data_IF_117259119580
#
_entry.id   IF_117259119580
#
_cell.length_a   1.000
_cell.length_b   1.000
_cell.length_c   1.000
_cell.angle_alpha   90.00
_cell.angle_beta   90.00
_cell.angle_gamma   90.00
#
_symmetry.space_group_name_H-M   'P 1'
#
loop_
_entity.id
_entity.type
_entity.pdbx_description
1 polymer ?
#
# COMPACT_ATOMS: atom_id res chain seq x y z
N UNK A 1 9.35 17.19 -13.65
CA UNK A 1 9.45 15.41 -13.72
C UNK A 1 8.09 15.03 -13.13
N UNK A 2 7.56 14.05 -13.78
CA UNK A 2 6.57 13.03 -13.19
C UNK A 2 7.35 11.52 -12.69
N UNK A 3 6.77 12.00 -10.91
CA UNK A 3 7.45 10.87 -10.58
C UNK A 3 6.82 9.48 -10.06
N UNK A 4 6.53 8.51 -10.35
CA UNK A 4 5.67 7.64 -9.58
C UNK A 4 6.19 6.61 -8.95
N UNK A 5 5.26 6.99 -7.67
CA UNK A 5 4.91 6.47 -6.53
C UNK A 5 4.05 5.41 -6.46
N UNK A 6 3.72 4.59 -5.54
CA UNK A 6 3.00 3.41 -5.54
C UNK A 6 2.42 3.18 -4.30
N UNK A 7 0.89 3.13 -4.00
CA UNK A 7 0.13 2.83 -2.91
C UNK A 7 0.30 1.15 -3.09
N UNK A 8 0.24 0.59 -1.52
CA UNK A 8 -0.06 -0.87 -1.32
C UNK A 8 -1.57 -0.86 -0.74
N UNK A 9 -2.61 -1.77 -1.78
CA UNK A 9 -3.50 -1.99 -1.78
C UNK A 9 -3.98 -3.57 -1.04
N UNK A 10 -4.54 -3.41 -0.05
CA UNK A 10 -4.25 -4.96 0.69
C UNK A 10 -5.47 -5.65 0.47
N UNK A 11 -5.93 -6.33 0.07
CA UNK A 11 -7.40 -7.59 -0.24
C UNK A 11 -7.07 -9.03 1.00
N UNK A 12 -8.27 -8.34 1.63
CA UNK A 12 -8.40 -10.14 2.32
C UNK A 12 -9.27 -10.28 2.47
N UNK A 13 -10.02 -11.51 1.75
CA UNK A 13 -10.85 -12.30 2.04
C UNK A 13 -11.71 -11.70 0.95
N UNK A 14 -13.27 -11.72 1.50
CA UNK A 14 -14.24 -11.00 0.82
C UNK A 14 -14.36 -9.30 1.19
N UNK A 15 -13.72 -8.59 2.21
CA UNK A 15 -13.83 -7.25 2.76
C UNK A 15 -13.43 -6.43 1.72
N UNK A 16 -13.77 -5.45 1.86
CA UNK A 16 -13.68 -4.38 1.21
C UNK A 16 -11.84 -3.84 1.28
N UNK A 17 -11.18 -3.75 -0.28
CA UNK A 17 -10.32 -3.35 -0.50
C UNK A 17 -9.55 -2.16 0.32
N UNK A 18 -8.32 -2.55 1.52
CA UNK A 18 -7.52 -1.13 2.20
C UNK A 18 -6.23 -0.86 1.23
N UNK A 19 -5.95 -0.15 2.14
CA UNK A 19 -4.71 0.62 1.60
C UNK A 19 -3.53 0.89 2.57
N UNK A 20 -2.43 1.15 2.53
CA UNK A 20 -1.51 1.40 3.59
C UNK A 20 -1.44 2.63 3.95
N UNK A 21 -1.41 3.00 5.44
CA UNK A 21 -1.85 4.40 5.42
C UNK A 21 -0.57 4.96 6.13
N UNK A 22 0.19 4.09 7.03
CA UNK A 22 1.13 4.23 8.03
C UNK A 22 2.51 2.76 8.18
N UNK A 23 4.14 3.17 7.76
CA UNK A 23 4.24 1.58 8.07
C UNK A 23 5.68 2.24 8.88
N UNK A 24 5.57 3.38 9.97
CA UNK A 24 6.47 3.43 10.70
C UNK A 24 6.36 2.77 12.23
N UNK A 25 5.27 1.75 12.25
CA UNK A 25 4.54 1.51 13.22
C UNK A 25 4.15 -0.26 12.92
N UNK A 26 4.65 -0.60 14.15
CA UNK A 26 3.63 -2.09 14.00
C UNK A 26 2.82 -2.42 14.71
N UNK A 27 1.25 -3.21 14.64
CA UNK A 27 1.39 -3.28 13.45
C UNK A 27 1.28 -2.62 11.85
N UNK A 28 1.45 -2.30 10.68
CA UNK A 28 1.08 -1.22 9.92
C UNK A 28 -0.53 -0.87 9.48
N UNK A 29 -0.49 0.54 9.66
CA UNK A 29 -1.83 1.07 9.67
C UNK A 29 -2.56 0.86 8.33
N UNK A 30 -3.75 0.58 8.35
CA UNK A 30 -4.41 0.61 7.15
C UNK A 30 -5.83 1.20 6.69
N UNK A 31 -6.23 1.91 5.78
CA UNK A 31 -7.20 2.83 5.66
C UNK A 31 -8.25 2.33 4.33
N UNK A 32 -9.67 2.08 4.50
CA UNK A 32 -10.63 2.18 3.67
C UNK A 32 -10.37 3.31 2.68
N UNK A 33 -10.04 4.29 3.30
CA UNK A 33 -9.73 5.63 2.19
C UNK A 33 -8.57 5.81 0.88
N UNK A 34 -8.54 5.62 -0.04
CA UNK A 34 -7.45 5.82 -0.98
C UNK A 34 -6.62 7.17 -1.06
N UNK A 35 -7.59 8.03 -0.70
CA UNK A 35 -7.03 9.58 -0.56
C UNK A 35 -5.60 9.87 0.65
N UNK A 36 -5.88 9.07 2.01
CA UNK A 36 -5.42 8.58 2.69
C UNK A 36 -3.87 7.89 2.65
N UNK A 37 -3.48 6.84 1.38
CA UNK A 37 -2.86 5.65 1.79
C UNK A 37 -1.69 6.86 1.04
N UNK A 38 -0.02 5.95 1.71
CA UNK A 38 0.49 6.33 1.82
C UNK A 38 1.22 5.95 1.02
N UNK A 39 2.00 7.13 -0.29
CA UNK A 39 2.31 7.56 -1.29
C UNK A 39 3.88 7.01 -1.54
N UNK A 40 4.48 5.52 -2.10
CA UNK A 40 5.81 5.31 -1.56
C UNK A 40 6.85 4.84 -2.23
N UNK A 41 8.43 5.03 -2.71
CA UNK A 41 8.84 4.79 -3.51
C UNK A 41 8.80 2.93 -3.99
N UNK A 42 9.18 2.62 -5.18
CA UNK A 42 9.16 1.23 -5.57
C UNK A 42 9.45 0.43 -4.42
N UNK A 43 10.64 0.11 -4.24
CA UNK A 43 11.60 -0.38 -3.56
C UNK A 43 10.75 -0.46 -1.69
N UNK A 44 10.22 0.58 -1.09
CA UNK A 44 9.58 0.42 0.07
C UNK A 44 8.27 -0.37 -0.26
N UNK A 45 7.49 0.35 -1.36
CA UNK A 45 6.47 -1.02 -1.34
C UNK A 45 6.48 -2.15 -1.79
N UNK A 46 7.21 -2.69 -2.31
CA UNK A 46 7.76 -3.92 -2.93
C UNK A 46 8.09 -4.73 -1.78
N UNK A 47 8.72 -3.64 -0.32
CA UNK A 47 9.02 -4.64 0.98
C UNK A 47 8.00 -4.80 1.94
N UNK A 48 7.16 -3.99 1.76
CA UNK A 48 5.69 -3.66 2.14
C UNK A 48 4.76 -4.75 2.03
N UNK A 49 5.06 -4.97 0.65
CA UNK A 49 4.12 -5.98 0.18
C UNK A 49 5.05 -7.79 0.13
N UNK A 50 6.01 -7.48 0.46
CA UNK A 50 6.39 -8.74 1.21
C UNK A 50 6.43 -9.12 2.38
N UNK A 51 6.28 -7.57 3.24
CA UNK A 51 6.10 -8.40 4.50
C UNK A 51 4.68 -8.87 5.05
N UNK A 52 3.36 -7.86 3.84
CA UNK A 52 2.15 -8.39 4.14
C UNK A 52 1.87 -9.15 3.44
N UNK A 53 2.35 -10.06 2.58
CA UNK A 53 1.88 -11.27 1.56
C UNK A 53 1.74 -12.58 2.32
N UNK A 54 0.85 -12.90 2.69
CA UNK A 54 0.57 -14.29 3.13
C UNK A 54 -0.74 -15.14 2.86
N UNK A 55 -1.55 -16.28 2.87
CA UNK A 55 -2.46 -16.63 2.58
C UNK A 55 -3.89 -16.08 2.68
N UNK A 56 -4.08 -15.26 3.62
CA UNK A 56 -4.89 -14.42 3.95
C UNK A 56 -5.14 -12.57 3.31
N UNK A 57 -3.84 -12.72 2.77
CA UNK A 57 -3.42 -11.05 2.66
C UNK A 57 -3.05 -11.19 1.31
N UNK A 58 -4.02 -10.47 0.29
CA UNK A 58 -3.09 -10.25 -1.45
C UNK A 58 -2.64 -8.66 -1.04
N UNK A 59 -1.35 -8.21 -1.41
CA UNK A 59 -0.77 -6.82 -1.18
C UNK A 59 -0.90 -6.77 -2.94
N UNK A 60 -1.36 -5.42 -3.19
CA UNK A 60 -1.20 -5.17 -4.73
C UNK A 60 -0.06 -3.56 -4.72
N UNK A 61 0.44 -3.53 -5.89
CA UNK A 61 1.14 -2.15 -5.50
C UNK A 61 0.34 -1.28 -7.11
N UNK A 62 0.09 -0.16 -6.74
CA UNK A 62 -0.90 0.36 -6.68
C UNK A 62 0.10 1.64 -7.87
N UNK A 63 0.03 1.86 -9.04
CA UNK A 63 0.90 3.25 -9.46
C UNK A 63 0.09 4.59 -9.33
N UNK A 64 0.41 5.17 -8.83
CA UNK A 64 0.44 6.98 -9.05
C UNK A 64 1.63 7.77 -9.68
N UNK A 65 0.83 8.44 -10.00
CA UNK A 65 2.23 9.70 -10.45
C UNK A 65 1.63 11.35 -9.48
N UNK A 66 3.18 11.38 -9.17
CA UNK A 66 2.37 12.35 -8.03
C UNK A 66 3.72 13.48 -9.13
N UNK A 67 2.77 14.80 -8.88
CA UNK A 67 3.51 16.08 -9.70
C UNK A 67 4.13 16.53 -8.31
N UNK A 68 5.50 16.49 -9.20
CA UNK A 68 6.35 17.42 -8.48
C UNK A 68 5.69 19.10 -8.51
#
# INVERSE_FOLDING_TARGET
>A
MKNTKFLVKVVRGTRAAEYVEWIDRSPVKTTLKRNRALAMGKLTAEDVVNFLGNSRCIPELVPVQVSA
#
